data_IF_666902045790
#
_entry.id   IF_666902045790
#
_cell.length_a   1.000
_cell.length_b   1.000
_cell.length_c   1.000
_cell.angle_alpha   90.00
_cell.angle_beta   90.00
_cell.angle_gamma   90.00
#
_symmetry.space_group_name_H-M   'P 1'
#
loop_
_entity.id
_entity.type
_entity.pdbx_description
1 polymer ?
#
# COMPACT_ATOMS: atom_id res chain seq x y z
N UNK A 1 -11.70 -6.69 12.77
CA UNK A 1 -11.26 -6.51 13.86
C UNK A 1 -9.89 -5.84 14.17
N UNK A 2 -9.00 -4.70 13.72
CA UNK A 2 -7.79 -4.65 13.96
C UNK A 2 -6.91 -4.81 15.21
N UNK A 3 -6.20 -5.21 15.36
CA UNK A 3 -5.57 -5.64 16.79
C UNK A 3 -4.01 -4.60 16.68
N UNK A 4 -4.48 -3.73 17.65
CA UNK A 4 -2.60 -3.22 17.45
C UNK A 4 -1.74 -3.73 18.67
N UNK A 5 -0.54 -3.83 18.03
CA UNK A 5 0.59 -3.90 18.81
C UNK A 5 1.47 -2.77 19.30
N UNK A 6 1.24 -2.24 20.61
CA UNK A 6 1.96 -1.13 21.52
C UNK A 6 3.56 -1.38 21.09
N UNK A 7 4.41 -2.15 21.34
CA UNK A 7 5.68 -2.88 21.28
C UNK A 7 6.18 -1.97 20.17
N UNK A 8 6.16 -1.56 19.12
CA UNK A 8 7.10 -1.50 17.91
C UNK A 8 7.95 -2.30 17.78
N UNK A 9 8.24 -3.47 18.32
CA UNK A 9 9.21 -4.23 18.19
C UNK A 9 9.46 -5.04 16.80
N UNK A 10 10.66 -5.02 16.08
CA UNK A 10 11.17 -5.46 15.08
C UNK A 10 10.65 -6.98 15.04
N UNK A 11 10.36 -7.61 13.78
CA UNK A 11 9.46 -8.69 13.28
C UNK A 11 10.24 -9.40 12.15
N UNK A 12 10.51 -10.87 12.68
CA UNK A 12 11.24 -11.37 11.52
C UNK A 12 10.20 -11.87 10.26
N UNK A 13 10.45 -11.87 9.36
CA UNK A 13 10.13 -12.33 8.11
C UNK A 13 10.29 -12.93 7.04
N UNK A 14 9.90 -14.13 6.51
CA UNK A 14 10.44 -14.97 5.81
C UNK A 14 10.07 -14.60 4.33
N UNK A 15 10.99 -14.45 3.69
CA UNK A 15 11.46 -13.47 2.14
C UNK A 15 11.34 -14.65 0.90
N UNK A 16 11.96 -15.94 1.39
CA UNK A 16 12.46 -17.60 0.54
C UNK A 16 12.80 -18.67 1.80
N UNK A 17 12.94 -20.04 1.11
CA UNK A 17 13.37 -20.77 1.84
C UNK A 17 14.75 -20.53 2.90
N UNK A 18 14.93 -20.83 3.71
CA UNK A 18 16.22 -20.49 4.66
C UNK A 18 16.77 -18.78 4.49
N UNK A 19 15.40 -17.83 3.60
CA UNK A 19 15.99 -16.67 3.62
C UNK A 19 15.19 -15.41 4.50
N UNK A 20 15.15 -14.52 5.75
CA UNK A 20 14.68 -13.88 6.48
C UNK A 20 15.05 -12.64 6.80
N UNK A 21 14.54 -11.97 6.94
CA UNK A 21 15.06 -9.75 7.64
C UNK A 21 13.82 -9.64 8.29
N UNK A 22 14.91 -9.30 9.76
CA UNK A 22 14.26 -8.57 10.80
C UNK A 22 13.82 -7.59 10.20
N UNK A 23 12.89 -6.97 10.72
CA UNK A 23 12.00 -5.26 10.37
C UNK A 23 11.63 -5.05 10.88
N UNK A 24 11.62 -3.42 11.43
CA UNK A 24 10.77 -2.42 11.82
C UNK A 24 9.88 -2.70 11.47
N UNK A 25 8.62 -2.35 12.82
CA UNK A 25 7.18 -2.23 12.24
C UNK A 25 6.81 -0.74 11.47
N UNK A 26 5.87 -1.39 10.15
CA UNK A 26 5.50 -0.56 9.05
C UNK A 26 4.62 0.73 9.54
N UNK A 27 5.36 1.36 10.42
CA UNK A 27 4.59 3.23 10.78
C UNK A 27 4.40 4.02 10.05
N UNK A 28 3.28 4.83 10.08
CA UNK A 28 3.08 6.00 9.07
C UNK A 28 4.52 6.71 9.18
N UNK A 29 5.14 6.99 10.53
CA UNK A 29 6.47 7.81 10.15
C UNK A 29 7.43 6.90 8.98
N UNK A 30 7.85 5.91 9.20
CA UNK A 30 8.21 5.44 8.13
C UNK A 30 8.41 5.36 6.94
N UNK A 31 6.77 5.39 6.49
CA UNK A 31 6.15 5.21 4.93
C UNK A 31 6.15 6.77 4.86
N UNK A 32 5.95 7.72 5.41
CA UNK A 32 6.68 9.02 5.35
C UNK A 32 7.74 9.59 5.16
N UNK A 33 8.54 8.81 5.62
CA UNK A 33 10.41 9.45 5.88
C UNK A 33 10.41 8.35 4.41
N UNK A 34 10.04 7.67 3.99
CA UNK A 34 10.67 6.64 2.42
C UNK A 34 9.90 7.39 1.19
N UNK A 35 8.79 8.17 1.56
CA UNK A 35 7.71 8.70 0.48
C UNK A 35 9.37 10.06 0.19
N UNK A 36 9.62 10.90 1.47
CA UNK A 36 10.76 11.97 1.43
C UNK A 36 11.95 11.43 0.76
N UNK A 37 12.34 10.42 0.42
CA UNK A 37 13.76 10.30 0.19
C UNK A 37 14.05 10.36 -1.16
N UNK A 38 15.75 10.65 -0.89
CA UNK A 38 15.81 11.36 -2.33
C UNK A 38 15.94 10.58 -3.40
N UNK A 39 15.82 9.39 -3.50
CA UNK A 39 16.39 8.32 -4.60
C UNK A 39 14.61 8.05 -5.00
N UNK A 40 14.04 8.05 -4.50
CA UNK A 40 12.40 8.08 -4.81
C UNK A 40 11.62 9.48 -5.07
N UNK A 41 12.12 10.48 -4.66
CA UNK A 41 11.90 12.04 -5.75
C UNK A 41 12.69 11.87 -6.73
N UNK A 42 13.58 11.31 -6.95
CA UNK A 42 14.37 11.40 -7.98
C UNK A 42 13.63 10.86 -9.21
N UNK A 43 12.98 9.70 -9.13
CA UNK A 43 12.47 8.77 -10.09
C UNK A 43 11.28 9.61 -10.74
N UNK A 44 11.77 10.12 -12.82
CA UNK A 44 11.28 10.66 -13.45
C UNK A 44 9.78 10.29 -13.57
N UNK A 45 8.59 11.59 -13.57
CA UNK A 45 7.48 11.09 -13.73
C UNK A 45 7.10 10.32 -14.61
N UNK A 46 7.79 9.65 -15.77
CA UNK A 46 7.59 9.03 -17.02
C UNK A 46 8.01 8.20 -16.47
N UNK A 47 8.58 7.30 -15.55
CA UNK A 47 8.73 6.54 -15.33
C UNK A 47 7.94 5.14 -15.20
N UNK A 48 7.97 3.79 -15.10
CA UNK A 48 7.12 2.80 -14.99
C UNK A 48 6.88 3.16 -13.61
N UNK A 49 4.91 2.24 -13.60
CA UNK A 49 4.88 2.17 -12.01
C UNK A 49 5.64 0.99 -10.96
N UNK A 50 6.50 -0.01 -12.18
CA UNK A 50 7.60 -0.58 -11.41
C UNK A 50 8.70 -0.42 -10.90
N UNK A 51 9.64 0.70 -12.03
CA UNK A 51 10.27 1.27 -11.63
C UNK A 51 10.23 1.62 -10.43
N UNK A 52 9.13 2.83 -10.05
CA UNK A 52 8.77 3.52 -8.66
C UNK A 52 8.85 2.57 -8.07
N UNK A 53 7.94 1.59 -8.04
CA UNK A 53 7.64 0.61 -7.10
C UNK A 53 9.25 -0.06 -6.60
N UNK A 54 10.18 -0.02 -7.05
CA UNK A 54 11.40 -0.77 -6.98
C UNK A 54 12.32 0.15 -6.28
N UNK A 55 11.85 1.62 -6.55
CA UNK A 55 12.73 2.57 -5.82
C UNK A 55 12.59 2.70 -4.65
N UNK A 56 11.14 2.77 -4.04
CA UNK A 56 10.27 3.11 -2.76
C UNK A 56 10.66 1.81 -1.92
N UNK A 57 10.49 0.90 -2.74
CA UNK A 57 11.10 -0.46 -1.56
C UNK A 57 12.61 -0.81 -1.04
N UNK A 58 13.25 -0.13 -2.73
CA UNK A 58 14.63 -0.19 -1.54
C UNK A 58 14.80 0.99 -0.53
N UNK A 59 14.51 2.04 -1.08
CA UNK A 59 14.26 3.27 -0.07
C UNK A 59 13.73 2.86 1.11
N UNK A 60 12.67 2.18 1.39
CA UNK A 60 11.43 1.33 2.58
C UNK A 60 12.71 0.12 3.15
N UNK A 61 13.30 -0.52 2.84
CA UNK A 61 14.66 -1.97 3.16
C UNK A 61 15.19 -0.76 3.98
N UNK A 62 16.16 -0.09 3.35
CA UNK A 62 17.27 0.63 3.83
C UNK A 62 16.83 1.05 5.13
N UNK A 63 15.60 1.37 5.70
CA UNK A 63 15.43 1.98 6.72
C UNK A 63 14.70 0.87 7.45
N UNK A 64 14.09 0.08 7.35
CA UNK A 64 13.33 -1.46 7.47
C UNK A 64 13.87 -2.15 8.35
N UNK A 65 14.94 -2.57 7.19
CA UNK A 65 16.13 -3.74 7.83
C UNK A 65 17.09 -3.66 9.09
N UNK A 66 16.92 -4.46 9.85
CA UNK A 66 18.29 -4.51 11.06
C UNK A 66 18.81 -5.61 10.72
N UNK A 67 18.82 -7.03 10.49
CA UNK A 67 19.73 -7.88 9.96
C UNK A 67 18.12 -9.06 9.65
N UNK A 68 19.50 -9.79 9.04
CA UNK A 68 18.69 -11.18 8.13
C UNK A 68 19.62 -12.16 8.27
N UNK A 69 19.19 -13.69 7.83
CA UNK A 69 19.51 -14.92 7.63
C UNK A 69 19.62 -15.30 6.76
N UNK A 70 20.51 -16.16 6.10
CA UNK A 70 20.82 -16.34 4.41
C UNK A 70 21.16 -15.87 4.04
N UNK A 71 22.05 -14.82 3.63
CA UNK A 71 22.16 -14.25 2.74
C UNK A 71 23.93 -14.05 2.66
N UNK A 72 24.61 -14.34 1.74
CA UNK A 72 25.72 -14.03 2.08
C UNK A 72 26.65 -13.41 0.48
N UNK A 73 27.91 -13.74 0.52
CA UNK A 73 28.12 -13.30 -0.78
C UNK A 73 28.74 -13.91 -2.05
N UNK A 74 29.21 -13.85 -2.96
CA UNK A 74 29.64 -14.62 -4.18
C UNK A 74 30.39 -15.96 -3.51
N UNK A 75 31.22 -16.15 -2.49
CA UNK A 75 31.76 -16.91 -1.65
C UNK A 75 30.83 -17.86 -0.54
N UNK A 76 29.71 -17.31 -0.51
CA UNK A 76 28.29 -17.85 0.60
C UNK A 76 29.35 -17.59 1.90
N UNK A 77 30.00 -16.78 2.22
CA UNK A 77 29.87 -15.95 3.56
C UNK A 77 28.78 -15.17 3.88
N UNK A 78 28.13 -14.89 5.26
CA UNK A 78 27.25 -14.11 5.77
C UNK A 78 27.75 -12.64 5.95
N UNK A 79 26.85 -11.97 5.13
CA UNK A 79 27.29 -10.24 5.03
C UNK A 79 26.27 -9.64 6.15
N UNK A 80 26.48 -8.57 6.68
CA UNK A 80 25.67 -7.52 7.08
C UNK A 80 24.47 -6.82 6.16
N UNK A 81 23.91 -6.15 5.92
CA UNK A 81 22.56 -5.59 5.81
C UNK A 81 22.89 -4.12 5.24
N UNK A 82 24.17 -4.20 4.60
CA UNK A 82 24.67 -2.81 4.17
C UNK A 82 23.23 -2.05 3.17
N UNK A 83 23.41 -0.74 2.88
CA UNK A 83 22.66 -0.59 1.66
C UNK A 83 22.86 -1.00 0.22
N UNK A 84 24.07 -1.50 -0.37
CA UNK A 84 24.08 -1.76 -1.44
C UNK A 84 23.47 -3.56 -1.71
N UNK A 85 23.78 -3.95 -0.35
CA UNK A 85 23.48 -5.40 0.14
C UNK A 85 21.78 -5.68 -0.05
N UNK A 86 21.19 -4.50 0.63
CA UNK A 86 19.85 -4.37 0.51
C UNK A 86 19.03 -4.26 -1.12
N UNK A 87 19.99 -3.46 -1.40
CA UNK A 87 19.76 -3.42 -2.79
C UNK A 87 19.46 -3.93 -3.62
N UNK A 88 20.71 -4.80 -3.73
CA UNK A 88 21.11 -6.12 -4.30
C UNK A 88 20.14 -7.18 -4.37
N UNK A 89 19.49 -7.23 -2.85
CA UNK A 89 18.83 -8.44 -2.33
C UNK A 89 17.41 -8.26 -3.40
N UNK A 90 16.93 -6.55 -3.32
CA UNK A 90 15.55 -6.40 -3.92
C UNK A 90 15.62 -6.45 -5.50
N UNK A 91 16.57 -6.73 -6.24
CA UNK A 91 17.14 -6.88 -7.40
C UNK A 91 16.89 -8.35 -7.75
N UNK A 92 16.66 -9.22 -6.65
CA UNK A 92 16.28 -10.34 -6.51
C UNK A 92 14.58 -10.71 -7.28
N UNK A 93 14.21 -10.61 -7.94
CA UNK A 93 12.80 -10.47 -8.35
C UNK A 93 11.83 -11.43 -7.78
N UNK A 94 12.10 -12.64 -7.54
CA UNK A 94 11.02 -13.05 -6.39
C UNK A 94 11.09 -12.82 -4.94
N UNK A 95 11.93 -12.02 -4.43
CA UNK A 95 12.80 -11.15 -3.82
C UNK A 95 12.31 -10.11 -3.14
N UNK A 96 11.93 -9.36 -4.32
CA UNK A 96 11.14 -8.17 -4.04
C UNK A 96 9.51 -8.26 -4.06
N UNK A 97 9.02 -9.38 -4.77
CA UNK A 97 7.71 -9.32 -4.70
C UNK A 97 7.31 -10.23 -3.02
N UNK A 98 8.35 -11.30 -3.06
CA UNK A 98 7.85 -11.32 -1.59
C UNK A 98 8.12 -10.48 -0.39
N UNK A 99 9.30 -9.81 -0.55
CA UNK A 99 9.34 -8.28 0.79
C UNK A 99 7.69 -7.13 0.04
N UNK A 100 7.29 -7.17 -1.19
CA UNK A 100 5.82 -6.42 -1.22
C UNK A 100 5.04 -7.12 -0.55
N UNK A 101 4.67 -8.17 -0.90
CA UNK A 101 3.63 -8.63 -0.40
C UNK A 101 3.77 -9.09 1.36
N UNK A 102 4.61 -9.67 2.02
CA UNK A 102 5.16 -10.01 3.30
C UNK A 102 4.99 -8.74 4.53
N UNK A 103 5.65 -7.49 3.87
CA UNK A 103 5.57 -6.27 4.52
C UNK A 103 5.21 -4.97 4.38
N UNK A 104 4.82 -5.03 3.18
CA UNK A 104 4.38 -3.76 2.40
C UNK A 104 2.64 -4.24 2.20
N UNK A 105 2.41 -5.00 1.35
CA UNK A 105 1.25 -5.13 1.05
C UNK A 105 0.20 -5.58 2.70
N UNK A 106 0.80 -5.87 3.72
CA UNK A 106 -0.06 -6.05 5.13
C UNK A 106 0.02 -5.12 5.65
N UNK A 107 0.94 -3.88 5.19
CA UNK A 107 0.56 -2.68 6.09
C UNK A 107 -0.67 -2.09 5.42
N UNK A 108 -0.59 -2.05 3.97
CA UNK A 108 -1.62 -1.55 3.09
C UNK A 108 -3.09 -2.64 2.94
N UNK A 109 -3.34 -3.69 3.33
CA UNK A 109 -4.24 -4.37 3.64
C UNK A 109 -5.48 -3.91 4.85
N UNK A 110 -4.77 -2.83 5.62
CA UNK A 110 -6.34 -2.31 6.37
C UNK A 110 -6.91 -1.42 5.68
N UNK A 111 -6.21 -0.72 4.28
CA UNK A 111 -7.29 -0.25 3.43
C UNK A 111 -8.25 -0.99 2.34
N UNK A 112 -7.78 -2.27 2.37
CA UNK A 112 -8.79 -3.62 1.64
C UNK A 112 -9.73 -3.64 2.51
N UNK A 113 -10.02 -3.74 3.26
CA UNK A 113 -11.59 -4.09 4.44
C UNK A 113 -12.58 -2.97 4.29
N UNK A 114 -11.83 -1.75 3.20
CA UNK A 114 -13.27 -0.96 3.33
C UNK A 114 -13.58 -1.06 1.73
N UNK A 115 -13.35 -2.04 0.59
CA UNK A 115 -13.62 -2.37 -0.14
C UNK A 115 -13.65 -3.70 -0.84
N UNK A 116 -13.97 -4.17 0.32
CA UNK A 116 -14.54 -5.85 -0.17
C UNK A 116 -16.09 -5.73 -0.44
N UNK A 117 -16.70 -4.36 -0.41
CA UNK A 117 -18.46 -4.47 -0.53
C UNK A 117 -18.30 -3.49 -1.76
N UNK A 118 -18.15 -4.19 -2.88
CA UNK A 118 -18.36 -3.19 -4.45
C UNK A 118 -17.62 -4.78 -5.29
N UNK A 119 -18.55 -5.59 -5.66
CA UNK A 119 -18.83 -6.50 -6.86
C UNK A 119 -20.34 -6.38 -6.65
N UNK A 120 -21.42 -5.97 -7.49
CA UNK A 120 -21.34 -6.49 -9.22
C UNK A 120 -22.12 -5.41 -9.87
N UNK A 121 -21.64 -5.91 -11.82
CA UNK A 121 -21.97 -5.12 -12.33
C UNK A 121 -23.64 -4.59 -12.83
N UNK A 122 -24.35 -3.84 -13.26
CA UNK A 122 -25.50 -3.77 -14.14
C UNK A 122 -26.45 -3.56 -13.06
N UNK A 123 -27.05 -2.10 -13.35
CA UNK A 123 -28.68 -1.75 -13.02
C UNK A 123 -28.70 -0.67 -14.06
N UNK A 124 -29.19 -0.35 -15.18
CA UNK A 124 -29.40 0.65 -15.76
C UNK A 124 -31.10 1.09 -14.85
N UNK A 125 -30.23 2.53 -14.27
CA UNK A 125 -31.64 3.07 -13.57
C UNK A 125 -31.43 4.02 -14.23
N UNK A 126 -31.84 4.78 -15.28
CA UNK A 126 -32.19 5.98 -15.81
C UNK A 126 -32.94 6.48 -14.59
N UNK A 127 -32.60 7.77 -14.22
CA UNK A 127 -33.03 8.16 -13.30
C UNK A 127 -35.12 8.17 -12.75
N UNK A 128 -35.18 7.90 -11.91
CA UNK A 128 -36.79 7.69 -11.64
C UNK A 128 -37.59 8.90 -11.89
N UNK A 129 -38.60 8.82 -12.93
CA UNK A 129 -39.31 10.03 -12.99
C UNK A 129 -39.75 9.87 -12.37
N UNK A 130 -39.86 11.61 -11.61
CA UNK A 130 -40.87 11.91 -10.09
C UNK A 130 -42.64 11.41 -11.15
N UNK A 131 -42.83 10.92 -10.40
CA UNK A 131 -44.57 10.30 -10.04
C UNK A 131 -45.62 11.09 -9.46
N UNK A 132 -44.92 12.54 -9.02
CA UNK A 132 -46.04 12.97 -8.44
C UNK A 132 -46.67 14.38 -9.36
N UNK A 133 -47.36 14.25 -9.63
CA UNK A 133 -48.81 15.36 -10.35
C UNK A 133 -48.67 16.65 -9.93
N UNK A 134 -47.93 17.83 -10.31
CA UNK A 134 -48.26 19.30 -9.96
C UNK A 134 -49.59 19.44 -9.75
N UNK A 135 -49.52 19.90 -8.12
CA UNK A 135 -50.39 20.55 -7.47
C UNK A 135 -51.26 21.69 -8.50
N UNK A 136 -52.93 21.61 -8.24
CA UNK A 136 -54.10 22.39 -9.31
C UNK A 136 -53.91 23.81 -8.71
N UNK A 137 -53.63 24.71 -9.62
CA UNK A 137 -53.61 26.04 -9.30
C UNK A 137 -54.95 26.80 -8.33
N UNK A 138 -54.05 27.46 -7.30
CA UNK A 138 -55.13 28.11 -6.53
C UNK A 138 -56.67 28.60 -7.14
N UNK A 139 -57.55 28.33 -6.24
CA UNK A 139 -58.91 28.69 -6.81
C UNK A 139 -58.85 30.31 -6.92
N UNK A 140 -59.63 30.68 -7.86
CA UNK A 140 -59.83 32.15 -7.99
C UNK A 140 -60.90 32.97 -6.63
N UNK A 141 -60.71 34.13 -6.13
CA UNK A 141 -61.42 34.32 -5.28
C UNK A 141 -62.71 34.90 -5.64
N UNK A 142 -63.79 34.93 -5.12
CA UNK A 142 -64.79 35.70 -5.74
C UNK A 142 -64.78 37.06 -5.65
N UNK A 143 -65.20 38.16 -6.65
CA UNK A 143 -65.74 39.39 -6.32
C UNK A 143 -66.45 39.68 -5.48
N UNK A 144 -66.76 40.46 -4.93
CA UNK A 144 -68.29 40.37 -4.03
C UNK A 144 -68.91 41.79 -5.06
N UNK A 145 -70.29 41.57 -5.33
CA UNK A 145 -71.21 43.04 -5.24
C UNK A 145 -72.11 43.10 -4.56
#
# INVERSE_FOLDING_TARGET
MLTLDLTNAPRWHDLAPGVRVQLRPLTTALMVATRSDPAVEAVPEEASDEERAVAFAKALARRAVLGWEGIGDADGNPIDPTPEAIDALLDVWPIFEAFQLTYVSKGLLLEQEKNASALSPSGPSAGASATAKPARKRAKTARRA
#
